data_IF_933133832584
#
_entry.id   IF_933133832584
#
_cell.length_a   1.000
_cell.length_b   1.000
_cell.length_c   1.000
_cell.angle_alpha   90.00
_cell.angle_beta   90.00
_cell.angle_gamma   90.00
#
_symmetry.space_group_name_H-M   'P 1'
#
loop_
_entity.id
_entity.type
_entity.pdbx_description
1 polymer ?
#
# COMPACT_ATOMS: atom_id res chain seq x y z
N UNK A 1 -15.61 -14.18 7.51
CA UNK A 1 -16.23 -14.19 6.30
C UNK A 1 -16.57 -12.77 5.98
N UNK A 2 -15.97 -12.19 4.68
CA UNK A 2 -16.11 -11.13 4.04
C UNK A 2 -17.40 -11.17 3.50
N UNK A 3 -18.28 -10.46 3.46
CA UNK A 3 -19.28 -10.04 2.73
C UNK A 3 -19.04 -10.24 1.62
N UNK A 4 -18.98 -10.78 0.62
CA UNK A 4 -18.21 -11.15 -0.37
C UNK A 4 -19.44 -9.93 -1.72
N UNK A 5 -20.27 -9.26 -0.86
CA UNK A 5 -22.09 -8.72 -1.38
C UNK A 5 -21.98 -7.09 -1.77
N UNK A 6 -20.87 -6.86 -1.78
CA UNK A 6 -20.77 -4.81 -2.43
C UNK A 6 -19.79 -4.60 -3.06
N UNK A 7 -18.84 -5.30 -3.54
CA UNK A 7 -17.74 -4.81 -4.88
C UNK A 7 -18.82 -5.46 -5.96
N UNK A 8 -19.07 -4.53 -6.61
CA UNK A 8 -20.12 -4.98 -8.35
C UNK A 8 -19.10 -5.48 -9.07
N UNK A 9 -17.63 -5.53 -9.11
CA UNK A 9 -16.99 -5.99 -9.95
C UNK A 9 -16.48 -7.64 -9.69
N UNK A 10 -15.85 -8.43 -11.18
CA UNK A 10 -15.68 -9.81 -11.13
C UNK A 10 -14.55 -9.73 -10.52
N UNK A 11 -13.95 -10.17 -8.93
CA UNK A 11 -13.14 -10.82 -8.49
C UNK A 11 -12.59 -12.15 -9.07
N UNK A 12 -11.03 -12.40 -9.26
CA UNK A 12 -10.67 -13.86 -9.06
C UNK A 12 -9.83 -13.39 -7.70
N UNK A 13 -10.23 -14.03 -6.67
CA UNK A 13 -9.80 -13.74 -5.64
C UNK A 13 -8.27 -15.41 -5.54
N UNK A 14 -8.09 -15.96 -6.31
CA UNK A 14 -7.11 -17.11 -6.34
C UNK A 14 -5.62 -16.52 -7.39
N UNK A 15 -6.51 -16.09 -8.23
CA UNK A 15 -5.46 -15.14 -9.33
C UNK A 15 -5.16 -14.01 -8.77
N UNK A 16 -5.87 -13.15 -7.81
CA UNK A 16 -5.79 -11.66 -7.53
C UNK A 16 -6.05 -10.72 -8.80
N UNK A 17 -6.81 -11.39 -9.72
CA UNK A 17 -7.54 -10.64 -11.13
C UNK A 17 -8.87 -10.07 -10.84
N UNK A 18 -8.68 -8.62 -11.09
CA UNK A 18 -10.33 -7.95 -11.13
C UNK A 18 -10.41 -7.99 -12.77
N UNK A 19 -11.63 -7.91 -12.85
CA UNK A 19 -12.31 -7.96 -14.23
C UNK A 19 -12.10 -8.57 -15.42
N UNK A 20 -11.15 -9.80 -14.85
CA UNK A 20 -10.14 -10.52 -16.33
C UNK A 20 -9.02 -9.55 -16.39
N UNK A 21 -8.88 -8.59 -16.06
CA UNK A 21 -7.82 -7.60 -16.44
C UNK A 21 -6.94 -6.96 -15.81
N UNK A 22 -7.03 -6.74 -14.80
CA UNK A 22 -6.64 -5.57 -14.18
C UNK A 22 -5.84 -7.23 -12.47
N UNK A 23 -4.34 -7.56 -12.78
CA UNK A 23 -3.95 -7.97 -12.12
C UNK A 23 -3.09 -7.54 -11.17
N UNK A 24 -3.44 -7.78 -9.76
CA UNK A 24 -2.97 -7.38 -9.07
C UNK A 24 -0.87 -7.71 -8.38
N UNK A 25 -0.72 -6.63 -8.42
CA UNK A 25 1.36 -7.39 -7.95
C UNK A 25 1.19 -6.85 -6.75
N UNK A 26 1.88 -8.30 -5.97
CA UNK A 26 2.60 -7.99 -4.90
C UNK A 26 3.50 -8.76 -4.00
N UNK A 27 4.22 -8.88 -3.25
CA UNK A 27 5.37 -9.35 -2.94
C UNK A 27 5.29 -11.07 -2.53
N UNK A 28 5.26 -11.75 -3.40
CA UNK A 28 4.70 -12.73 -3.41
C UNK A 28 5.93 -13.63 -2.87
N UNK A 29 7.17 -13.07 -2.55
CA UNK A 29 8.00 -13.65 -1.87
C UNK A 29 8.62 -13.47 -0.53
N UNK A 30 8.28 -12.59 0.30
CA UNK A 30 7.99 -12.01 1.15
C UNK A 30 6.55 -12.01 2.19
N UNK A 31 5.79 -12.55 1.35
CA UNK A 31 4.55 -12.95 1.89
C UNK A 31 3.72 -13.34 3.17
N UNK A 32 4.84 -14.99 2.90
CA UNK A 32 4.76 -15.85 4.41
C UNK A 32 5.62 -15.05 5.60
N UNK A 33 6.46 -14.54 5.30
CA UNK A 33 7.73 -13.93 6.45
C UNK A 33 6.52 -12.87 7.65
N UNK A 34 6.61 -12.86 8.34
CA UNK A 34 5.59 -12.00 9.51
C UNK A 34 6.13 -10.94 9.94
N UNK A 35 5.97 -9.62 9.75
CA UNK A 35 6.58 -8.48 10.19
C UNK A 35 6.24 -8.67 11.24
N UNK A 36 7.01 -8.33 12.26
CA UNK A 36 6.76 -8.29 13.67
C UNK A 36 6.75 -6.87 14.49
N UNK A 37 5.90 -6.66 15.45
CA UNK A 37 5.79 -5.75 15.75
C UNK A 37 5.85 -5.92 17.33
N UNK A 38 6.40 -5.15 18.53
CA UNK A 38 6.89 -5.06 20.05
C UNK A 38 5.23 -4.71 20.74
N UNK A 39 5.25 -5.54 21.09
CA UNK A 39 3.46 -5.02 21.89
C UNK A 39 4.00 -4.98 23.89
N UNK A 40 3.47 -4.49 24.01
CA UNK A 40 2.84 -3.80 25.55
C UNK A 40 1.93 -5.38 26.26
N UNK A 41 2.55 -6.50 27.42
CA UNK A 41 1.56 -7.32 27.67
C UNK A 41 1.43 -6.92 29.02
N UNK A 42 0.32 -7.54 29.71
CA UNK A 42 0.64 -7.47 31.09
C UNK A 42 -0.20 -8.94 31.26
N UNK A 43 -0.28 -9.66 32.56
CA UNK A 43 -0.86 -10.99 33.06
C UNK A 43 -1.80 -10.28 34.18
N UNK A 44 -2.91 -10.84 34.02
CA UNK A 44 -4.59 -10.63 35.11
C UNK A 44 -5.01 -11.92 35.32
N UNK A 45 -5.52 -12.11 36.94
CA UNK A 45 -6.68 -13.16 37.06
C UNK A 45 -7.74 -12.48 36.37
N UNK A 46 -8.17 -14.30 35.70
CA UNK A 46 -9.65 -14.24 34.43
C UNK A 46 -10.56 -12.75 35.13
N UNK A 47 -11.20 -12.99 36.33
CA UNK A 47 -11.92 -12.39 36.63
C UNK A 47 -11.97 -10.78 36.68
N UNK A 48 -10.52 -9.95 36.34
CA UNK A 48 -10.03 -8.88 36.35
C UNK A 48 -10.48 -8.51 34.55
N UNK A 49 -10.26 -9.24 33.88
CA UNK A 49 -10.70 -9.06 32.51
C UNK A 49 -11.58 -8.39 31.35
N UNK A 50 -12.87 -8.41 32.11
CA UNK A 50 -14.10 -7.24 31.74
C UNK A 50 -13.10 -6.06 32.32
N UNK A 51 -12.78 -5.45 33.21
CA UNK A 51 -12.63 -4.53 33.70
C UNK A 51 -11.16 -3.77 32.41
N UNK A 52 -10.40 -4.66 32.67
CA UNK A 52 -8.96 -4.18 31.50
C UNK A 52 -9.34 -4.35 30.00
N UNK A 53 -10.56 -4.73 29.94
CA UNK A 53 -11.05 -4.78 28.41
C UNK A 53 -11.73 -3.26 28.02
N UNK A 54 -12.60 -3.06 29.26
CA UNK A 54 -13.12 -1.28 29.16
C UNK A 54 -12.17 -0.17 28.80
N UNK A 55 -11.03 -0.66 29.55
CA UNK A 55 -9.65 0.50 29.56
C UNK A 55 -8.99 0.30 28.51
N UNK A 56 -8.97 -0.59 27.53
CA UNK A 56 -8.39 -1.09 26.83
C UNK A 56 -9.14 -0.13 24.85
N UNK A 57 -10.47 -0.32 25.19
CA UNK A 57 -11.32 0.63 24.16
C UNK A 57 -11.96 2.22 24.71
N UNK A 58 -11.37 2.85 25.98
CA UNK A 58 -11.93 3.95 26.34
C UNK A 58 -10.75 4.67 27.47
N UNK A 59 -9.79 4.28 27.66
CA UNK A 59 -8.84 5.02 28.46
C UNK A 59 -7.25 4.84 27.71
N UNK A 60 -6.96 4.19 26.35
CA UNK A 60 -5.47 4.65 26.05
C UNK A 60 -5.85 6.05 25.21
N UNK A 61 -5.02 6.74 25.02
CA UNK A 61 -4.81 8.53 24.73
C UNK A 61 -5.09 8.22 23.34
N UNK A 62 -4.63 6.99 22.59
CA UNK A 62 -4.89 7.42 21.23
C UNK A 62 -5.51 5.99 20.51
N UNK A 63 -5.51 5.81 19.16
CA UNK A 63 -5.66 5.18 18.76
C UNK A 63 -4.45 4.21 18.36
N UNK A 64 -3.90 2.91 18.63
CA UNK A 64 -2.82 2.07 18.37
C UNK A 64 -2.40 2.19 16.72
N UNK A 65 -1.38 2.81 16.23
CA UNK A 65 -1.13 2.49 15.12
C UNK A 65 -0.92 0.75 14.75
N UNK A 66 -1.14 -0.31 15.42
CA UNK A 66 -0.71 -1.55 15.00
C UNK A 66 -2.48 -1.96 15.17
N UNK A 67 -2.81 -2.89 13.93
CA UNK A 67 -4.31 -3.26 14.54
C UNK A 67 -3.89 -4.85 15.32
N UNK A 68 -4.73 -5.15 16.26
CA UNK A 68 -4.84 -6.05 16.81
C UNK A 68 -6.15 -7.10 16.48
N UNK A 69 -6.86 -6.98 14.97
CA UNK A 69 -7.90 -7.76 14.73
C UNK A 69 -7.93 -9.24 14.50
N UNK A 70 -6.62 -9.62 14.24
CA UNK A 70 -6.05 -10.42 13.88
C UNK A 70 -5.55 -11.28 15.11
N UNK A 71 -4.91 -10.68 15.86
CA UNK A 71 -4.60 -11.71 17.12
C UNK A 71 -5.72 -11.80 18.20
N UNK A 72 -5.75 -12.90 19.09
CA UNK A 72 -6.85 -12.91 20.74
C UNK A 72 -5.96 -12.08 21.12
N UNK A 73 -6.88 -10.82 21.69
CA UNK A 73 -6.74 -10.02 22.74
C UNK A 73 -5.67 -10.58 24.01
N UNK A 74 -6.49 -11.87 24.03
CA UNK A 74 -6.17 -12.50 25.40
C UNK A 74 -5.42 -13.97 25.17
N UNK A 75 -4.80 -14.39 26.03
CA UNK A 75 -4.31 -16.22 25.64
C UNK A 75 -4.42 -16.35 27.22
N UNK A 76 -4.47 -17.71 27.63
CA UNK A 76 -3.72 -18.13 29.15
C UNK A 76 -2.55 -18.36 29.06
N UNK A 77 -2.22 -18.27 30.27
CA UNK A 77 -0.70 -18.70 30.55
C UNK A 77 -0.35 -20.15 30.69
N UNK A 78 0.80 -20.05 30.56
CA UNK A 78 1.10 -21.71 30.69
C UNK A 78 0.64 -22.81 31.45
N UNK A 79 0.48 -22.18 32.70
CA UNK A 79 0.15 -22.81 33.92
C UNK A 79 -1.32 -22.73 34.24
N UNK A 80 -2.24 -21.61 33.32
CA UNK A 80 -3.27 -21.83 33.02
C UNK A 80 -4.50 -20.85 34.56
N UNK A 81 -3.15 -20.57 35.10
CA UNK A 81 -3.90 -19.52 36.07
C UNK A 81 -4.41 -18.08 36.06
N UNK A 82 -3.49 -17.25 34.85
CA UNK A 82 -3.54 -16.20 34.63
C UNK A 82 -3.63 -15.93 33.01
N UNK A 83 -4.31 -14.50 32.41
CA UNK A 83 -4.74 -14.35 30.91
C UNK A 83 -3.56 -13.69 30.99
N UNK A 84 -2.92 -13.37 30.20
CA UNK A 84 -1.41 -12.44 29.34
C UNK A 84 -2.56 -12.02 28.07
N UNK A 85 -2.20 -10.41 28.27
CA UNK A 85 -3.14 -9.83 27.20
C UNK A 85 -2.37 -8.63 26.81
N UNK A 86 -2.71 -8.38 25.55
CA UNK A 86 -2.09 -7.34 24.89
C UNK A 86 -2.94 -5.92 25.27
N UNK A 87 -1.74 -4.63 25.94
CA UNK A 87 -2.44 -3.32 25.93
C UNK A 87 -2.08 -2.94 24.55
N UNK A 88 -0.85 -2.73 24.28
CA UNK A 88 -0.79 -1.27 23.50
C UNK A 88 0.65 -1.69 22.64
N UNK A 89 0.96 -1.17 21.39
CA UNK A 89 2.36 -1.41 20.54
C UNK A 89 3.16 -0.54 21.27
N UNK A 90 4.63 -0.70 21.44
CA UNK A 90 5.80 0.45 21.31
C UNK A 90 5.74 1.21 20.79
N UNK A 91 4.64 1.58 19.66
CA UNK A 91 4.63 2.73 18.27
C UNK A 91 3.92 3.63 19.10
N UNK A 92 2.55 2.81 20.03
CA UNK A 92 1.78 3.85 20.37
C UNK A 92 2.44 4.85 21.93
N UNK A 93 3.37 3.64 22.77
CA UNK A 93 3.71 4.10 23.91
C UNK A 93 4.93 3.69 24.97
N UNK A 94 5.77 4.28 23.94
CA UNK A 94 7.36 3.79 23.89
C UNK A 94 7.97 3.15 25.43
N UNK A 95 7.36 4.07 26.09
CA UNK A 95 7.90 4.16 27.99
C UNK A 95 7.23 2.78 28.66
N UNK A 96 7.77 1.90 29.14
CA UNK A 96 7.22 1.12 29.87
C UNK A 96 6.60 1.64 31.15
N UNK A 97 7.65 2.42 31.70
CA UNK A 97 6.96 3.40 33.18
C UNK A 97 4.98 4.07 32.37
N UNK A 98 5.22 4.49 31.22
CA UNK A 98 3.79 5.19 30.88
C UNK A 98 2.69 4.32 30.72
N UNK A 99 3.15 3.01 30.42
CA UNK A 99 2.21 2.18 30.40
C UNK A 99 1.36 1.86 31.77
N UNK A 100 3.19 1.30 32.60
CA UNK A 100 1.86 1.30 34.14
C UNK A 100 1.35 2.34 34.78
N UNK A 101 1.91 3.57 34.61
CA UNK A 101 1.00 4.69 35.04
C UNK A 101 -0.44 4.88 34.73
N UNK A 102 -0.62 4.37 33.27
CA UNK A 102 -2.07 4.12 32.67
C UNK A 102 -2.65 2.81 33.47
N UNK A 103 -2.49 2.09 33.61
CA UNK A 103 -2.92 0.62 34.50
C UNK A 103 -3.16 1.04 35.50
N UNK A 104 -2.14 1.90 36.50
CA UNK A 104 -2.64 1.86 37.91
C UNK A 104 -3.92 3.02 38.08
N UNK A 105 -3.53 3.97 37.32
CA UNK A 105 -4.95 5.10 37.38
C UNK A 105 -6.18 4.88 36.83
N UNK A 106 -6.10 3.63 36.13
CA UNK A 106 -7.40 2.90 36.17
C UNK A 106 -7.87 1.71 36.86
N UNK A 107 -6.95 1.79 37.89
CA UNK A 107 -7.38 0.96 38.95
C UNK A 107 -6.79 -0.61 38.56
N UNK A 108 -6.17 -0.88 37.72
CA UNK A 108 -5.85 -2.42 37.20
C UNK A 108 -4.51 -2.61 37.51
N UNK A 109 -5.45 -3.80 38.32
CA UNK A 109 -4.14 -4.68 39.03
C UNK A 109 -3.81 -5.97 38.02
N UNK A 110 -2.60 -5.82 37.93
CA UNK A 110 -1.29 -6.92 36.99
C UNK A 110 -0.21 -7.10 37.49
N UNK A 111 0.29 -9.04 37.15
CA UNK A 111 1.98 -8.98 37.24
C UNK A 111 2.33 -8.82 35.74
N UNK A 112 3.69 -8.95 35.80
CA UNK A 112 4.22 -9.30 34.58
C UNK A 112 3.79 -8.39 33.00
N UNK A 113 4.35 -7.16 33.53
CA UNK A 113 4.08 -6.15 32.02
C UNK A 113 5.46 -6.61 31.60
N UNK A 114 5.47 -7.14 30.25
CA UNK A 114 6.27 -7.78 29.42
C UNK A 114 6.11 -7.13 27.76
N UNK A 115 7.09 -7.13 27.32
CA UNK A 115 7.40 -6.76 25.90
C UNK A 115 7.05 -8.80 25.09
N UNK A 116 6.04 -8.76 24.35
CA UNK A 116 6.24 -9.78 23.24
C UNK A 116 5.77 -9.15 21.65
N UNK A 117 5.97 -10.02 21.06
CA UNK A 117 6.59 -9.77 19.09
C UNK A 117 5.16 -10.37 18.38
N UNK A 118 4.41 -10.03 18.16
CA UNK A 118 3.09 -10.10 17.65
C UNK A 118 3.59 -10.18 15.92
N UNK A 119 2.77 -10.75 15.19
CA UNK A 119 2.73 -10.54 13.74
C UNK A 119 1.97 -8.46 13.39
N UNK A 120 2.09 -8.60 12.69
CA UNK A 120 1.45 -6.82 12.12
C UNK A 120 0.48 -6.94 11.78
N UNK A 121 0.33 -8.21 10.65
CA UNK A 121 -1.01 -8.54 9.97
C UNK A 121 -1.19 -9.95 10.42
N UNK A 122 -2.38 -10.68 10.04
CA UNK A 122 -2.87 -11.83 9.43
C UNK A 122 -1.79 -12.61 8.53
N UNK A 123 -1.75 -13.55 8.33
CA UNK A 123 -1.35 -14.21 7.23
C UNK A 123 -2.10 -14.82 5.70
N UNK A 124 -1.96 -15.07 4.96
CA UNK A 124 -2.24 -15.42 4.15
C UNK A 124 -3.48 -16.68 3.71
N UNK A 125 -2.83 -17.72 4.51
CA UNK A 125 -2.86 -19.01 4.79
C UNK A 125 -3.72 -19.53 6.26
N UNK A 126 -4.59 -20.18 6.42
CA UNK A 126 -5.00 -21.18 7.58
C UNK A 126 -3.97 -21.50 8.27
N UNK A 127 -3.19 -22.47 7.46
CA UNK A 127 -1.71 -23.41 8.05
C UNK A 127 -0.99 -21.98 8.46
N UNK A 128 -0.30 -21.17 7.47
CA UNK A 128 0.26 -19.83 8.25
C UNK A 128 -0.74 -19.73 9.72
N UNK A 129 -1.45 -19.49 9.98
CA UNK A 129 -2.46 -18.83 10.91
C UNK A 129 -1.55 -19.65 12.05
N UNK A 130 -2.28 -21.23 11.99
CA UNK A 130 -1.65 -21.85 13.37
C UNK A 130 -0.44 -22.10 13.46
N UNK A 131 0.67 -21.93 12.20
CA UNK A 131 2.07 -21.96 12.48
C UNK A 131 2.61 -20.52 13.50
N UNK A 132 2.00 -19.29 12.87
CA UNK A 132 2.52 -18.21 14.08
C UNK A 132 1.73 -17.90 15.12
N UNK A 133 0.45 -18.90 14.79
CA UNK A 133 -0.22 -18.52 16.27
C UNK A 133 0.37 -19.38 17.32
N UNK A 134 1.46 -20.39 17.14
CA UNK A 134 2.14 -21.50 17.84
C UNK A 134 3.80 -20.35 17.79
N UNK A 135 3.98 -20.11 17.28
CA UNK A 135 5.47 -19.05 17.15
C UNK A 135 5.24 -18.35 17.83
N UNK A 136 4.14 -17.40 17.82
CA UNK A 136 4.29 -15.83 18.26
C UNK A 136 3.46 -15.52 19.05
N UNK A 137 1.86 -15.48 18.51
CA UNK A 137 0.80 -15.30 19.51
C UNK A 137 -0.02 -15.74 19.13
N UNK A 138 -1.15 -16.30 19.58
CA UNK A 138 -2.46 -16.97 19.52
C UNK A 138 -3.45 -16.30 18.21
N UNK A 139 -3.74 -16.15 16.72
CA UNK A 139 -4.61 -15.69 16.05
C UNK A 139 -5.53 -16.03 15.84
N UNK A 140 -6.56 -15.60 15.08
CA UNK A 140 -7.83 -15.51 14.79
C UNK A 140 -8.02 -15.85 12.95
N UNK A 141 -8.12 -16.68 12.20
CA UNK A 141 -8.11 -17.03 11.53
C UNK A 141 -9.74 -15.93 10.89
N UNK A 142 -9.53 -15.26 10.03
CA UNK A 142 -11.07 -14.54 9.22
C UNK A 142 -11.02 -14.81 7.87
N UNK A 143 -9.97 -15.41 7.00
CA UNK A 143 -10.04 -15.89 5.68
C UNK A 143 -8.40 -14.90 5.00
N UNK A 144 -8.25 -15.37 3.89
CA UNK A 144 -7.38 -14.35 3.76
C UNK A 144 -7.18 -12.65 3.41
N UNK A 145 -6.63 -12.24 4.21
CA UNK A 145 -6.76 -10.59 4.21
C UNK A 145 -6.69 -10.14 2.80
N UNK A 146 -5.55 -10.14 1.52
CA UNK A 146 -6.14 -9.98 0.53
C UNK A 146 -7.34 -9.96 0.07
N UNK A 147 -8.48 -10.93 0.58
CA UNK A 147 -9.61 -11.01 0.15
C UNK A 147 -10.57 -9.89 0.31
N UNK A 148 -10.37 -9.72 1.53
CA UNK A 148 -10.46 -8.15 2.15
C UNK A 148 -10.41 -6.82 1.22
N UNK A 149 -8.58 -6.81 0.84
CA UNK A 149 -7.96 -5.53 0.42
C UNK A 149 -8.99 -5.60 -1.16
N UNK A 150 -9.03 -6.53 -1.93
CA UNK A 150 -9.24 -6.67 -3.10
C UNK A 150 -10.66 -6.41 -3.05
N UNK A 151 -11.74 -6.60 -2.25
CA UNK A 151 -13.17 -6.04 -2.08
C UNK A 151 -13.12 -4.50 -1.97
N UNK A 152 -11.77 -4.51 -1.45
CA UNK A 152 -12.26 -2.46 -0.75
C UNK A 152 -11.61 -1.88 -2.32
N UNK A 153 -11.31 -2.11 -3.05
CA UNK A 153 -10.44 -1.85 -3.95
C UNK A 153 -11.39 -1.56 -5.08
N UNK A 154 -11.43 -0.05 -5.59
CA UNK A 154 -12.74 1.05 -6.38
C UNK A 154 -12.19 1.34 -7.97
N UNK A 155 -12.61 0.94 -8.78
CA UNK A 155 -12.37 1.00 -10.49
C UNK A 155 -13.07 1.65 -10.92
N UNK A 156 -12.69 2.80 -11.44
CA UNK A 156 -13.85 3.18 -12.83
C UNK A 156 -13.13 2.47 -14.35
N UNK A 157 -13.65 1.68 -14.60
CA UNK A 157 -12.94 0.50 -15.22
C UNK A 157 -13.36 1.25 -17.03
N UNK A 158 -14.13 2.08 -17.17
CA UNK A 158 -14.21 2.98 -18.20
C UNK A 158 -13.56 4.12 -18.40
N UNK A 159 -12.83 4.65 -17.17
CA UNK A 159 -11.42 5.45 -17.30
C UNK A 159 -10.21 4.91 -17.14
N UNK A 160 -10.06 3.52 -16.46
CA UNK A 160 -8.91 2.82 -16.71
C UNK A 160 -8.70 2.65 -18.12
N UNK A 161 -9.65 2.19 -19.05
CA UNK A 161 -9.44 1.76 -20.37
C UNK A 161 -9.15 3.08 -21.14
N UNK A 162 -9.85 4.22 -21.14
CA UNK A 162 -9.69 5.00 -21.38
C UNK A 162 -8.60 5.50 -21.47
N UNK A 163 -7.65 5.59 -20.56
CA UNK A 163 -6.37 6.09 -20.37
C UNK A 163 -5.12 5.62 -20.75
N UNK A 164 -5.79 4.01 -20.51
CA UNK A 164 -4.81 2.71 -21.36
C UNK A 164 -5.03 3.09 -22.70
N UNK A 165 -5.75 3.05 -23.16
CA UNK A 165 -5.54 3.65 -24.82
C UNK A 165 -4.77 4.74 -25.29
N UNK A 166 -5.47 5.73 -24.14
CA UNK A 166 -4.63 7.29 -24.61
C UNK A 166 -2.82 7.08 -24.51
N UNK A 167 -2.56 6.35 -23.36
CA UNK A 167 -0.56 6.46 -23.01
C UNK A 167 -0.39 5.02 -24.21
N UNK A 168 -0.86 4.22 -24.54
CA UNK A 168 -0.56 3.40 -25.70
C UNK A 168 -0.38 3.75 -26.99
N UNK A 169 -1.98 4.37 -27.45
CA UNK A 169 -1.42 5.36 -28.77
C UNK A 169 -0.48 6.56 -28.93
N UNK A 170 -0.87 7.21 -27.59
CA UNK A 170 0.98 8.14 -27.49
C UNK A 170 1.91 7.19 -27.90
N UNK A 171 2.25 6.24 -27.09
CA UNK A 171 3.54 5.40 -27.00
C UNK A 171 3.57 4.72 -28.65
N UNK A 172 2.42 4.63 -29.48
CA UNK A 172 3.10 3.88 -30.86
C UNK A 172 3.52 4.87 -31.36
N UNK A 173 2.82 6.41 -31.41
CA UNK A 173 3.19 7.49 -32.27
C UNK A 173 4.79 8.00 -31.98
N UNK A 174 5.27 7.74 -31.18
CA UNK A 174 6.75 8.25 -30.42
C UNK A 174 7.52 7.18 -30.71
N UNK A 175 7.53 5.99 -31.06
CA UNK A 175 8.30 5.12 -32.06
C UNK A 175 9.36 4.99 -32.17
N UNK A 176 9.28 5.98 -33.25
CA UNK A 176 10.46 6.27 -34.38
C UNK A 176 10.88 7.71 -33.80
N UNK A 177 10.58 8.02 -33.05
CA UNK A 177 11.67 9.18 -32.51
C UNK A 177 12.77 9.18 -31.68
N UNK A 178 14.17 9.58 -32.70
CA UNK A 178 15.18 9.36 -32.36
C UNK A 178 15.82 10.26 -31.43
N UNK A 179 16.13 9.39 -30.04
CA UNK A 179 16.68 9.61 -28.66
C UNK A 179 15.85 9.21 -27.53
N UNK A 180 14.98 9.41 -28.06
CA UNK A 180 13.62 9.35 -26.63
C UNK A 180 12.96 7.63 -27.02
N UNK A 181 12.59 7.81 -25.58
CA UNK A 181 11.84 5.87 -25.72
C UNK A 181 10.17 6.24 -26.01
N UNK A 182 9.50 5.28 -26.28
CA UNK A 182 7.97 5.18 -26.58
C UNK A 182 7.54 4.50 -25.15
N UNK A 183 7.84 5.11 -24.05
CA UNK A 183 7.15 5.07 -22.63
C UNK A 183 6.48 6.44 -22.14
N UNK A 184 4.97 6.24 -22.07
CA UNK A 184 4.47 6.94 -21.77
C UNK A 184 3.44 6.95 -20.35
N UNK A 185 3.63 7.53 -19.42
CA UNK A 185 2.87 7.77 -18.56
C UNK A 185 1.63 8.65 -18.35
N UNK A 186 0.68 8.46 -17.83
CA UNK A 186 -0.87 9.49 -17.48
C UNK A 186 -0.57 9.97 -15.67
N UNK A 187 -0.77 10.97 -15.58
CA UNK A 187 -0.82 11.16 -14.12
C UNK A 187 -2.20 11.89 -13.76
N UNK A 188 -3.57 10.94 -13.05
CA UNK A 188 -4.79 11.27 -12.70
C UNK A 188 -4.93 11.96 -11.35
N UNK A 189 -5.39 13.21 -11.44
CA UNK A 189 -5.77 13.90 -10.38
C UNK A 189 -6.99 13.66 -9.47
N UNK A 190 -7.09 13.35 -8.39
CA UNK A 190 -9.04 13.22 -8.40
C UNK A 190 -9.77 13.58 -8.32
N UNK A 191 -9.07 15.22 -8.16
CA UNK A 191 -10.19 16.46 -8.00
C UNK A 191 -10.58 16.56 -9.29
N UNK A 192 -9.51 16.54 -10.61
CA UNK A 192 -9.73 16.51 -12.19
C UNK A 192 -9.52 15.87 -12.75
N UNK A 193 -10.66 14.82 -12.83
CA UNK A 193 -9.85 13.25 -13.60
C UNK A 193 -10.69 13.50 -15.02
N UNK A 194 -10.55 14.10 -15.60
CA UNK A 194 -11.07 14.05 -16.96
C UNK A 194 -9.89 14.71 -17.74
N UNK A 195 -8.15 15.51 -16.93
CA UNK A 195 -8.05 16.31 -16.99
C UNK A 195 -6.11 15.59 -16.67
N UNK A 196 -6.12 14.34 -17.45
CA UNK A 196 -4.79 13.64 -17.02
C UNK A 196 -3.59 14.53 -17.34
N UNK A 197 -2.45 14.53 -16.74
CA UNK A 197 -1.04 14.82 -17.08
C UNK A 197 -0.41 13.78 -18.07
N UNK A 198 -0.78 13.61 -19.22
CA UNK A 198 0.37 12.95 -20.70
C UNK A 198 1.77 13.09 -20.30
N UNK A 199 2.20 12.48 -19.50
CA UNK A 199 4.25 13.08 -19.87
C UNK A 199 4.92 11.65 -20.61
N UNK A 200 5.72 11.90 -21.71
CA UNK A 200 6.69 10.70 -22.71
C UNK A 200 7.98 11.07 -21.71
N UNK A 201 8.80 10.03 -22.17
CA UNK A 201 10.36 9.63 -21.71
C UNK A 201 10.62 10.77 -22.96
N UNK A 202 11.89 11.62 -22.05
CA UNK A 202 12.61 12.62 -23.22
C UNK A 202 14.48 12.09 -22.62
N UNK A 203 14.70 11.50 -22.34
CA UNK A 203 15.66 11.10 -22.01
C UNK A 203 17.24 11.20 -22.94
N UNK A 204 16.83 11.79 -24.59
CA UNK A 204 17.79 12.25 -25.38
C UNK A 204 18.77 13.34 -24.98
N UNK A 205 18.18 13.97 -23.81
CA UNK A 205 18.88 15.29 -22.90
C UNK A 205 19.58 14.89 -21.58
N UNK A 206 18.80 13.96 -20.75
CA UNK A 206 19.29 14.04 -19.45
C UNK A 206 18.60 11.68 -19.64
N UNK A 207 19.52 10.95 -19.37
CA UNK A 207 18.70 9.38 -19.17
C UNK A 207 17.99 9.64 -17.80
N UNK A 208 17.74 10.53 -16.91
CA UNK A 208 16.86 10.43 -16.19
C UNK A 208 15.39 11.04 -16.29
N UNK A 209 15.66 11.56 -17.54
CA UNK A 209 13.87 12.15 -18.08
C UNK A 209 13.33 10.65 -18.56
N UNK A 210 13.30 10.01 -17.65
CA UNK A 210 11.95 8.91 -17.67
C UNK A 210 10.38 9.49 -17.64
N UNK A 211 9.24 8.69 -18.18
CA UNK A 211 8.10 9.87 -18.54
C UNK A 211 7.92 9.70 -17.25
N UNK A 212 7.59 9.11 -15.88
CA UNK A 212 7.16 8.92 -14.69
C UNK A 212 7.93 10.34 -13.93
N UNK A 213 9.21 10.40 -13.64
CA UNK A 213 9.92 11.96 -13.37
C UNK A 213 9.30 12.84 -14.30
N UNK A 214 9.07 13.15 -15.55
CA UNK A 214 8.52 14.19 -16.04
C UNK A 214 7.30 14.64 -15.72
N UNK A 215 6.22 13.70 -15.63
CA UNK A 215 5.19 13.79 -14.96
C UNK A 215 4.82 14.23 -13.91
N UNK A 216 5.60 13.81 -12.57
CA UNK A 216 5.85 14.37 -11.52
C UNK A 216 6.43 15.82 -11.54
N UNK A 217 7.20 16.38 -12.33
CA UNK A 217 7.51 17.31 -12.74
C UNK A 217 6.45 18.43 -13.12
N UNK A 218 6.08 17.75 -14.30
CA UNK A 218 4.32 18.84 -14.36
C UNK A 218 3.49 19.13 -13.72
N UNK A 219 3.04 18.01 -12.81
CA UNK A 219 2.35 17.89 -11.50
C UNK A 219 2.80 19.11 -10.55
N UNK A 220 4.10 19.35 -10.75
CA UNK A 220 4.85 20.27 -9.49
C UNK A 220 5.16 21.66 -10.24
N UNK A 221 5.23 21.72 -11.29
CA UNK A 221 5.06 23.12 -12.61
C UNK A 221 3.41 23.84 -12.02
N UNK A 222 2.40 22.78 -13.08
CA UNK A 222 1.44 23.22 -12.75
C UNK A 222 0.40 23.72 -11.06
N UNK A 223 0.98 22.99 -10.00
CA UNK A 223 0.98 23.55 -8.86
C UNK A 223 1.19 24.70 -8.26
N UNK A 224 2.83 25.29 -8.96
CA UNK A 224 3.60 26.35 -8.49
C UNK A 224 2.92 27.38 -9.58
N UNK A 225 2.55 26.96 -10.73
CA UNK A 225 1.53 28.30 -11.48
C UNK A 225 0.21 28.69 -11.32
N UNK A 226 -0.28 27.58 -10.51
CA UNK A 226 -1.13 27.58 -9.64
C UNK A 226 -1.21 28.48 -8.19
N UNK A 227 -0.29 28.52 -7.97
CA UNK A 227 0.10 29.39 -6.52
C UNK A 227 -0.11 30.78 -6.68
N UNK A 228 1.32 31.07 -7.91
CA UNK A 228 1.64 32.19 -8.29
C UNK A 228 0.12 32.67 -8.93
N UNK A 229 -0.86 32.55 -9.47
CA UNK A 229 -2.43 32.98 -10.20
C UNK A 229 -3.11 33.07 -9.02
N UNK A 230 -2.96 32.55 -7.93
CA UNK A 230 -3.75 32.99 -6.67
C UNK A 230 -3.13 34.06 -5.76
N UNK A 231 -1.93 34.10 -5.67
CA UNK A 231 -1.33 35.13 -5.44
C UNK A 231 -1.59 36.48 -5.69
N UNK A 232 -1.16 36.20 -7.45
CA UNK A 232 -1.27 37.35 -8.07
C UNK A 232 -3.05 38.05 -8.23
N UNK A 233 -3.84 37.62 -7.93
CA UNK A 233 -5.49 37.56 -7.62
C UNK A 233 -6.35 37.28 -9.09
N UNK A 234 -5.54 36.79 -9.43
CA UNK A 234 -5.62 36.28 -10.50
C UNK A 234 -6.97 35.06 -10.85
N UNK A 235 -7.08 34.01 -9.81
CA UNK A 235 -7.56 32.81 -9.69
C UNK A 235 -8.27 32.61 -8.31
N UNK A 236 -9.23 32.10 -8.22
CA UNK A 236 -9.76 31.90 -6.95
C UNK A 236 -9.23 30.13 -6.30
N UNK A 237 -8.34 30.64 -4.76
CA UNK A 237 -7.73 29.05 -4.00
C UNK A 237 -8.77 27.46 -4.35
N UNK A 238 -8.42 26.93 -5.16
CA UNK A 238 -9.01 25.98 -4.96
C UNK A 238 -8.16 24.90 -4.34
N UNK A 239 -8.79 24.18 -3.35
CA UNK A 239 -8.11 22.65 -2.65
C UNK A 239 -7.87 22.05 -3.70
N UNK A 240 -6.52 21.85 -3.74
CA UNK A 240 -5.76 21.03 -4.49
C UNK A 240 -4.90 19.98 -3.41
N UNK A 241 -4.08 18.87 -4.10
CA UNK A 241 -3.90 17.74 -4.06
C UNK A 241 -2.59 17.76 -3.28
N UNK A 242 -1.75 17.79 -2.32
CA UNK A 242 -0.82 18.11 -1.41
C UNK A 242 0.49 16.81 -2.41
N UNK A 243 1.00 17.21 -3.15
CA UNK A 243 2.05 16.64 -4.40
C UNK A 243 0.90 15.46 -5.53
N UNK A 244 1.60 14.78 -5.36
CA UNK A 244 0.51 13.70 -6.39
C UNK A 244 -0.29 12.87 -5.54
N UNK A 245 -1.08 12.98 -4.19
CA UNK A 245 -1.34 12.20 -3.27
C UNK A 245 -2.51 11.81 -3.66
N UNK A 246 -3.33 10.53 -3.81
CA UNK A 246 -4.11 9.93 -3.76
C UNK A 246 -4.23 9.97 -5.97
N UNK A 247 -2.86 10.43 -6.05
CA UNK A 247 -3.51 10.37 -7.86
C UNK A 247 -3.21 8.78 -8.36
N UNK A 248 -4.05 8.30 -9.31
CA UNK A 248 -3.83 7.37 -10.12
C UNK A 248 -2.79 7.32 -11.54
N UNK A 249 -1.67 6.47 -11.48
CA UNK A 249 -0.48 6.65 -12.37
C UNK A 249 -0.86 5.67 -13.23
N UNK A 250 -1.19 5.77 -14.31
CA UNK A 250 -0.76 4.54 -15.16
C UNK A 250 0.50 4.72 -16.25
N UNK A 251 1.21 3.71 -16.60
CA UNK A 251 2.32 3.50 -16.94
C UNK A 251 2.19 2.41 -18.81
N UNK A 252 3.00 2.79 -19.66
CA UNK A 252 2.92 1.56 -21.12
C UNK A 252 3.77 0.80 -20.19
N UNK A 253 4.94 1.01 -19.58
CA UNK A 253 6.27 0.21 -19.18
C UNK A 253 6.12 0.28 -17.22
N UNK A 254 6.21 -1.02 -16.78
CA UNK A 254 7.10 -1.30 -15.72
C UNK A 254 8.21 -0.32 -15.08
N UNK A 255 7.45 0.88 -13.95
CA UNK A 255 8.85 1.59 -13.44
C UNK A 255 9.72 0.83 -12.80
N UNK A 256 10.89 1.30 -13.16
CA UNK A 256 12.28 1.27 -12.65
C UNK A 256 12.50 1.52 -11.41
N UNK A 257 14.00 1.25 -10.20
CA UNK A 257 14.00 1.51 -9.34
C UNK A 257 13.56 3.23 -9.07
N UNK A 258 14.48 3.76 -9.50
CA UNK A 258 13.91 5.02 -9.44
C UNK A 258 12.69 5.64 -9.56
N UNK A 259 12.13 5.40 -10.84
CA UNK A 259 10.25 5.88 -10.83
C UNK A 259 9.83 5.21 -9.71
N UNK A 260 9.72 3.55 -9.55
CA UNK A 260 8.58 3.38 -8.40
C UNK A 260 9.02 3.72 -7.21
N UNK A 261 10.34 4.64 -6.79
CA UNK A 261 10.63 5.02 -5.29
C UNK A 261 10.33 6.80 -5.53
N UNK A 262 10.10 6.99 -6.91
CA UNK A 262 9.59 8.77 -7.06
C UNK A 262 8.11 8.60 -7.17
N UNK A 263 7.41 7.42 -7.15
CA UNK A 263 5.75 7.20 -6.88
C UNK A 263 5.54 7.36 -5.56
N UNK A 264 6.34 6.71 -4.75
CA UNK A 264 6.24 6.28 -3.14
C UNK A 264 6.43 8.05 -2.27
N UNK A 265 7.31 8.28 -3.30
CA UNK A 265 8.10 10.26 -2.62
C UNK A 265 6.42 11.01 -2.78
N UNK A 266 5.60 10.76 -3.95
CA UNK A 266 5.30 11.92 -4.29
C UNK A 266 3.50 11.03 -4.10
N UNK A 267 3.39 10.15 -2.93
CA UNK A 267 2.55 9.21 -2.33
C UNK A 267 0.54 9.22 -3.18
N UNK A 268 1.34 8.53 -4.03
CA UNK A 268 0.58 8.35 -5.31
C UNK A 268 -0.38 7.41 -4.49
N UNK A 269 -1.57 6.97 -5.65
CA UNK A 269 -2.94 5.94 -4.47
C UNK A 269 -2.17 5.14 -5.11
N UNK A 270 -2.14 4.77 -6.74
CA UNK A 270 -2.31 3.64 -7.52
C UNK A 270 -1.40 3.25 -9.13
N UNK A 271 -0.47 2.91 -9.35
CA UNK A 271 -0.07 2.48 -10.10
C UNK A 271 -0.48 1.23 -11.00
N UNK A 272 -1.09 1.58 -12.45
CA UNK A 272 -1.29 0.36 -13.09
C UNK A 272 -0.56 0.36 -14.78
N UNK A 273 0.58 -0.43 -14.59
CA UNK A 273 0.78 -0.40 -16.10
C UNK A 273 1.04 -1.73 -17.19
N UNK A 274 1.27 -1.40 -18.08
CA UNK A 274 0.90 -2.40 -19.15
C UNK A 274 2.09 -3.58 -19.46
N UNK A 275 3.18 -3.57 -19.76
CA UNK A 275 4.01 -4.19 -20.20
C UNK A 275 5.06 -4.46 -18.91
N UNK A 276 5.41 -5.39 -18.59
CA UNK A 276 6.19 -5.94 -17.55
C UNK A 276 7.50 -5.45 -18.14
N UNK A 277 8.73 -5.47 -17.14
CA UNK A 277 10.30 -5.26 -17.34
C UNK A 277 11.02 -6.46 -16.54
N UNK A 278 11.23 -7.36 -16.78
CA UNK A 278 11.89 -8.33 -16.34
C UNK A 278 13.32 -8.39 -15.71
N UNK A 279 14.00 -7.15 -16.18
CA UNK A 279 15.49 -6.83 -16.15
C UNK A 279 15.30 -5.97 -15.69
N UNK A 280 14.60 -4.50 -15.28
CA UNK A 280 15.05 -3.28 -14.91
C UNK A 280 13.68 -3.04 -14.43
N UNK A 281 12.29 -3.72 -13.85
CA UNK A 281 11.41 -3.01 -13.28
C UNK A 281 11.27 -3.29 -11.95
N UNK A 282 10.70 -2.74 -10.84
CA UNK A 282 11.20 -2.51 -9.20
C UNK A 282 9.82 -3.21 -8.91
N UNK A 283 8.58 -3.46 -9.06
CA UNK A 283 7.35 -3.43 -8.65
C UNK A 283 6.93 -5.08 -8.76
N UNK A 284 6.69 -5.49 -10.05
CA UNK A 284 6.57 -7.20 -9.37
C UNK A 284 7.78 -7.95 -8.84
N UNK A 285 7.10 -9.02 -8.44
CA UNK A 285 8.14 -10.05 -7.66
C UNK A 285 9.00 -10.72 -8.37
N UNK A 286 9.19 -10.95 -9.81
CA UNK A 286 9.83 -11.70 -10.78
C UNK A 286 10.82 -10.39 -10.93
N UNK A 287 10.47 -9.14 -11.07
CA UNK A 287 11.11 -8.48 -12.34
C UNK A 287 12.34 -7.68 -11.24
N UNK A 288 13.35 -7.37 -12.07
CA UNK A 288 14.85 -7.01 -11.42
C UNK A 288 15.25 -7.53 -10.43
N UNK A 289 15.48 -7.27 -9.40
CA UNK A 289 15.61 -7.62 -7.60
C UNK A 289 14.98 -8.20 -7.46
N UNK A 290 13.34 -8.34 -7.42
CA UNK A 290 12.16 -8.50 -6.73
C UNK A 290 12.27 -7.21 -5.78
N UNK A 291 12.30 -5.66 -6.02
CA UNK A 291 12.26 -5.01 -4.94
C UNK A 291 10.59 -4.80 -4.27
N UNK A 292 9.70 -4.67 -5.08
CA UNK A 292 8.56 -4.78 -5.01
C UNK A 292 8.36 -3.54 -3.89
N UNK A 293 8.70 -2.24 -4.88
CA UNK A 293 8.75 -0.91 -4.19
C UNK A 293 7.47 -0.69 -3.54
N UNK A 294 6.43 -0.62 -3.86
CA UNK A 294 5.38 -0.63 -3.73
C UNK A 294 4.57 -0.85 -2.10
N UNK A 295 5.22 -1.97 -1.89
CA UNK A 295 4.75 -3.34 -0.48
C UNK A 295 5.79 -3.25 0.39
N UNK A 296 6.94 -2.50 0.46
CA UNK A 296 7.71 -3.04 0.85
C UNK A 296 8.05 -2.45 2.30
N UNK A 297 8.26 -3.73 3.46
CA UNK A 297 7.77 -3.03 4.52
C UNK A 297 8.67 -2.68 5.74
N UNK A 298 10.03 -1.95 4.59
CA UNK A 298 11.35 -0.91 4.92
C UNK A 298 10.68 0.25 5.01
N UNK A 299 9.64 0.40 4.13
CA UNK A 299 8.89 1.41 3.72
C UNK A 299 7.67 2.38 4.65
N UNK A 300 7.93 3.31 4.83
CA UNK A 300 6.61 3.95 5.85
C UNK A 300 5.24 4.53 4.81
N UNK A 301 5.33 4.11 3.48
CA UNK A 301 4.35 4.31 2.64
C UNK A 301 4.20 3.57 1.49
N UNK A 302 3.16 2.80 1.12
CA UNK A 302 2.49 2.18 0.07
C UNK A 302 1.88 2.88 -0.83
N UNK A 303 1.51 2.18 -2.03
CA UNK A 303 0.53 2.46 -3.20
C UNK A 303 0.18 1.00 -3.77
N UNK A 304 -1.25 1.25 -4.01
CA UNK A 304 -1.40 0.28 -4.68
C UNK A 304 -1.67 0.10 -6.33
N UNK A 305 -0.90 -1.11 -6.99
CA UNK A 305 0.11 -1.79 -8.32
C UNK A 305 -1.02 -3.00 -8.73
N UNK A 306 -1.47 -2.34 -10.08
CA UNK A 306 -2.29 -3.31 -10.68
C UNK A 306 -1.26 -3.78 -12.42
N UNK A 307 -1.18 -4.66 -12.68
CA UNK A 307 -0.94 -4.87 -14.29
C UNK A 307 -1.87 -5.40 -15.15
N UNK A 308 -1.87 -4.58 -15.98
CA UNK A 308 -3.11 -4.91 -17.61
C UNK A 308 -2.23 -6.00 -17.79
N UNK A 309 -3.34 -7.06 -17.74
CA UNK A 309 -3.18 -8.05 -18.38
C UNK A 309 -4.34 -8.90 -19.48
N UNK A 310 -5.04 -7.40 -20.30
CA UNK A 310 -6.15 -8.16 -21.12
C UNK A 310 -5.52 -7.52 -22.45
N UNK A 311 -6.04 -8.06 -23.39
CA UNK A 311 -5.60 -7.34 -24.62
C UNK A 311 -6.46 -6.02 -25.24
N UNK A 312 -5.79 -5.60 -26.27
CA UNK A 312 -6.28 -4.47 -26.88
C UNK A 312 -5.25 -3.22 -26.87
N UNK A 313 -4.41 -3.24 -25.86
CA UNK A 313 -3.11 -1.99 -25.88
C UNK A 313 -1.62 -2.73 -25.86
N UNK A 314 -1.46 -2.17 -27.25
CA UNK A 314 -0.10 -2.99 -28.10
C UNK A 314 0.91 -1.40 -27.50
N UNK A 315 1.99 -1.65 -26.78
CA UNK A 315 2.70 -1.07 -26.35
C UNK A 315 4.41 -0.91 -27.05
N UNK A 316 4.90 0.28 -27.80
CA UNK A 316 6.27 -0.45 -28.60
C UNK A 316 7.28 -1.27 -27.52
N UNK A 317 8.04 -2.43 -27.84
CA UNK A 317 8.66 -2.93 -27.87
C UNK A 317 10.13 -1.94 -26.72
N UNK A 318 10.63 -2.02 -25.97
CA UNK A 318 11.96 -1.47 -25.75
C UNK A 318 13.20 -2.54 -25.14
N UNK A 319 14.51 -2.20 -25.47
CA UNK A 319 15.84 -3.23 -24.77
C UNK A 319 14.91 -3.42 -23.36
N UNK A 320 15.60 -4.75 -23.45
CA UNK A 320 14.89 -5.62 -21.67
C UNK A 320 16.01 -4.98 -20.95
N UNK A 321 17.07 -4.42 -21.04
CA UNK A 321 18.05 -3.48 -19.81
C UNK A 321 17.53 -2.25 -20.14
N UNK A 322 16.67 -1.59 -20.82
CA UNK A 322 16.06 -0.22 -20.38
C UNK A 322 15.26 -0.07 -19.33
N UNK A 323 15.98 0.90 -18.11
CA UNK A 323 15.34 1.38 -16.93
C UNK A 323 14.25 2.80 -17.63
N UNK A 324 13.11 2.92 -17.21
CA UNK A 324 11.74 3.95 -17.32
C UNK A 324 11.05 3.65 -15.77
#
# INVERSE_FOLDING_TARGET
MVKKHQNPLKIDFKRCIVEDVLLQIRDSKHIDTPDLAKVWTVEIVPRDSPHLMKFLKEGLPDEDPVSYLHCKRLRKTEDGGRLCVIICSVELIEEQGEVARLLAEAGISYSNLALHNLPRAGPSTRELSLEWGRKFWPLVWRGNPNDQILNDYTFDMARIRSILRQISDTASEKRDQSGNLPVVSAFVNPLAPEQPIIAVDQRGGNPLHHSIMNGIKEVARDELQRREAVERGTSVGRTDTYLCLDFDVYTTHEPCSMCAMALIHSRIKRCIFIQPMPETGALRPESGDGYCMHSSKALNSKYEVFQWVGDGYVVPDISGGTCC
#
